data_IF_813733528908
#
_entry.id   IF_813733528908
#
_cell.length_a   1.000
_cell.length_b   1.000
_cell.length_c   1.000
_cell.angle_alpha   90.00
_cell.angle_beta   90.00
_cell.angle_gamma   90.00
#
_symmetry.space_group_name_H-M   'P 1'
#
loop_
_entity.id
_entity.type
_entity.pdbx_description
1 polymer ?
#
# COMPACT_ATOMS: atom_id res chain seq x y z
N UNK A 1 -15.84 -10.78 5.79
CA UNK A 1 -15.83 -9.26 5.41
C UNK A 1 -15.46 -9.00 4.04
N UNK A 2 -16.61 -8.30 2.97
CA UNK A 2 -16.29 -8.34 1.79
C UNK A 2 -16.05 -7.08 1.15
N UNK A 3 -15.98 -6.26 1.76
CA UNK A 3 -15.46 -4.71 1.43
C UNK A 3 -14.11 -4.45 0.85
N UNK A 4 -14.13 -3.81 0.42
CA UNK A 4 -12.35 -3.31 -0.49
C UNK A 4 -12.43 -2.01 0.45
N UNK A 5 -10.86 -2.34 0.83
CA UNK A 5 -10.54 -0.98 1.94
C UNK A 5 -9.54 -1.12 2.64
N UNK A 6 -8.36 -0.16 3.22
CA UNK A 6 -7.79 -0.34 4.17
C UNK A 6 -7.98 -0.21 5.66
N UNK A 7 -7.21 -1.04 6.49
CA UNK A 7 -7.27 -1.23 8.20
C UNK A 7 -6.45 -1.43 8.97
N UNK A 8 -6.09 -0.62 9.25
CA UNK A 8 -4.89 -0.70 10.62
C UNK A 8 -5.29 0.37 12.14
N UNK A 9 -4.34 -0.25 12.97
CA UNK A 9 -4.48 0.35 14.31
C UNK A 9 -3.33 1.27 14.47
N UNK A 10 -3.31 2.18 15.26
CA UNK A 10 -2.27 3.18 15.59
C UNK A 10 -2.86 3.15 17.34
N UNK A 11 -1.42 2.82 17.73
CA UNK A 11 -1.66 2.85 19.44
C UNK A 11 -2.62 1.72 20.17
N UNK A 12 -3.27 1.02 19.43
CA UNK A 12 -4.25 -0.20 19.68
C UNK A 12 -5.66 0.91 19.35
N UNK A 13 -5.97 2.36 18.62
CA UNK A 13 -6.91 2.41 18.02
C UNK A 13 -7.25 2.40 16.73
N UNK A 14 -8.52 1.80 16.45
CA UNK A 14 -8.60 0.83 14.98
C UNK A 14 -8.92 2.08 13.77
N UNK A 15 -8.54 2.37 13.21
CA UNK A 15 -8.81 3.08 11.72
C UNK A 15 -9.53 1.58 10.43
N UNK A 16 -10.76 2.36 9.98
CA UNK A 16 -11.09 1.53 8.90
C UNK A 16 -11.32 2.39 7.32
N UNK A 17 -11.17 2.45 6.35
CA UNK A 17 -11.77 3.29 5.77
C UNK A 17 -11.98 1.93 4.38
N UNK A 18 -13.28 1.97 3.95
CA UNK A 18 -13.83 1.22 3.10
C UNK A 18 -14.17 2.18 2.34
N UNK A 19 -13.92 1.47 0.80
CA UNK A 19 -13.51 2.14 -0.03
C UNK A 19 -11.84 2.15 -0.64
N UNK A 20 -11.22 1.55 -1.62
CA UNK A 20 -10.11 1.95 -2.13
C UNK A 20 -10.41 1.61 -3.88
N UNK A 21 -9.00 2.35 -4.46
CA UNK A 21 -9.01 2.12 -5.96
C UNK A 21 -7.56 1.89 -6.21
N UNK A 22 -8.05 0.64 -6.88
CA UNK A 22 -6.70 0.41 -7.49
C UNK A 22 -6.01 1.42 -9.24
N UNK A 23 -5.05 2.01 -8.86
CA UNK A 23 -4.74 3.19 -10.04
C UNK A 23 -2.96 2.37 -10.24
N UNK A 24 -3.14 2.07 -11.55
CA UNK A 24 -1.94 1.70 -12.52
C UNK A 24 -1.45 2.40 -13.44
N UNK A 25 -0.21 2.27 -13.41
CA UNK A 25 0.51 3.52 -14.48
C UNK A 25 2.04 2.72 -15.33
N UNK A 26 1.85 2.77 -16.89
CA UNK A 26 2.75 2.23 -17.75
C UNK A 26 2.94 3.39 -18.43
N UNK A 27 4.21 3.18 -19.38
CA UNK A 27 5.43 2.62 -19.43
C UNK A 27 6.71 2.65 -19.00
N UNK A 28 6.97 3.15 -17.94
CA UNK A 28 8.37 3.21 -17.49
C UNK A 28 8.94 2.86 -15.99
N UNK A 29 7.66 2.78 -15.37
CA UNK A 29 7.19 2.05 -14.46
C UNK A 29 6.38 1.41 -13.58
N UNK A 30 6.57 0.16 -13.46
CA UNK A 30 5.24 -0.34 -12.98
C UNK A 30 4.60 -0.15 -11.43
N UNK A 31 3.83 0.79 -11.50
CA UNK A 31 3.50 1.32 -10.03
C UNK A 31 1.85 0.75 -9.81
N UNK A 32 1.22 0.44 -8.92
CA UNK A 32 0.30 -0.06 -8.22
C UNK A 32 0.38 1.29 -7.11
N UNK A 33 -0.86 1.62 -7.01
CA UNK A 33 -1.30 2.85 -6.07
C UNK A 33 -3.08 2.16 -5.56
N UNK A 34 -3.18 2.13 -4.08
CA UNK A 34 -3.89 1.89 -3.36
C UNK A 34 -4.20 2.76 -2.55
N UNK A 35 -5.38 3.69 -3.13
CA UNK A 35 -6.00 4.99 -2.71
C UNK A 35 -7.51 4.94 -1.68
N UNK A 36 -7.52 5.71 -0.74
CA UNK A 36 -8.73 5.59 -0.28
C UNK A 36 -8.99 7.10 0.27
N UNK A 37 -10.45 7.34 0.53
CA UNK A 37 -10.67 9.00 -0.20
C UNK A 37 -10.25 9.87 1.28
N UNK A 38 -10.06 9.03 2.36
CA UNK A 38 -9.01 10.47 3.05
C UNK A 38 -7.62 10.29 2.87
N UNK A 39 -6.90 10.18 1.69
CA UNK A 39 -6.09 10.37 1.20
C UNK A 39 -4.86 9.67 2.13
N UNK A 40 -5.29 8.28 2.36
CA UNK A 40 -4.88 7.13 3.07
C UNK A 40 -4.09 6.36 1.45
N UNK A 41 -3.07 5.82 1.67
CA UNK A 41 -2.82 4.96 0.36
C UNK A 41 -1.64 4.30 0.47
N UNK A 42 -1.25 3.12 -0.31
CA UNK A 42 -0.31 2.31 -0.49
C UNK A 42 0.15 2.30 -1.96
N UNK A 43 1.58 2.88 -2.53
CA UNK A 43 2.39 2.76 -3.67
C UNK A 43 2.84 1.66 -4.07
N UNK A 44 3.19 0.41 -4.39
CA UNK A 44 4.02 -0.51 -4.26
C UNK A 44 4.68 -0.53 -5.83
N UNK A 45 5.60 -0.18 -6.18
CA UNK A 45 6.71 0.60 -7.27
C UNK A 45 7.54 -1.18 -7.67
N UNK A 46 7.29 -1.59 -9.39
CA UNK A 46 7.55 -2.56 -9.50
C UNK A 46 7.25 -3.85 -8.64
N UNK A 47 5.68 -3.97 -8.79
CA UNK A 47 4.98 -5.72 -8.16
C UNK A 47 6.03 -6.79 -9.20
N UNK A 48 6.36 -7.38 -8.21
CA UNK A 48 6.34 -8.98 -8.78
C UNK A 48 4.98 -9.40 -8.90
N UNK A 49 4.90 -10.07 -10.11
CA UNK A 49 3.90 -11.11 -10.19
C UNK A 49 3.81 -12.15 -8.90
N UNK A 50 4.85 -11.80 -7.80
CA UNK A 50 4.77 -12.93 -6.66
C UNK A 50 4.48 -12.49 -5.43
N UNK A 51 4.37 -13.43 -5.06
CA UNK A 51 4.05 -12.99 -2.89
C UNK A 51 5.10 -13.27 -2.75
N UNK A 52 5.18 -12.45 -1.00
CA UNK A 52 5.82 -11.93 -0.19
C UNK A 52 6.00 -10.97 0.30
N UNK A 53 6.75 -10.82 1.60
CA UNK A 53 7.16 -9.99 2.39
C UNK A 53 8.75 -8.89 2.10
N UNK A 54 8.50 -7.70 1.82
CA UNK A 54 8.89 -6.75 1.55
C UNK A 54 9.54 -5.66 2.57
N UNK A 55 10.56 -4.48 2.40
CA UNK A 55 10.70 -3.71 3.93
C UNK A 55 11.05 -2.41 2.72
N UNK A 56 10.66 -1.36 2.77
CA UNK A 56 11.09 0.04 2.13
C UNK A 56 12.41 0.51 2.04
N UNK A 57 13.29 -0.27 3.39
CA UNK A 57 14.88 -0.04 2.89
C UNK A 57 15.65 -0.65 2.92
N UNK A 58 15.19 -2.04 2.59
CA UNK A 58 15.83 -3.32 2.61
C UNK A 58 16.30 -3.89 1.32
N UNK A 59 17.45 -3.87 0.40
CA UNK A 59 17.39 -4.52 -0.47
C UNK A 59 18.22 -3.52 -2.19
N UNK A 60 18.43 -4.05 -3.03
CA UNK A 60 18.77 -3.36 -4.59
C UNK A 60 17.81 -2.18 -4.87
N UNK A 61 18.27 -0.80 -4.48
CA UNK A 61 16.69 0.13 -4.69
C UNK A 61 16.21 0.45 -6.03
N UNK A 62 16.09 -1.01 -6.80
CA UNK A 62 15.59 -1.15 -8.41
C UNK A 62 13.96 -1.54 -8.56
N UNK A 63 14.05 -2.46 -7.51
CA UNK A 63 12.67 -3.53 -7.55
C UNK A 63 11.86 -3.22 -6.36
N UNK A 64 12.01 -2.44 -5.28
CA UNK A 64 11.44 -2.86 -3.89
C UNK A 64 10.85 -1.67 -3.31
N UNK A 65 10.41 -0.35 -4.37
CA UNK A 65 10.25 0.90 -3.65
C UNK A 65 8.73 0.38 -3.22
N UNK A 66 8.19 0.91 -2.19
CA UNK A 66 6.89 0.98 -1.53
C UNK A 66 6.72 2.24 -0.88
N UNK A 67 5.70 2.81 -0.72
CA UNK A 67 5.38 3.89 0.10
C UNK A 67 3.89 3.53 0.66
N UNK A 68 4.01 3.59 2.14
CA UNK A 68 2.45 3.45 2.75
C UNK A 68 2.33 4.41 3.43
N UNK A 69 1.41 5.51 3.20
CA UNK A 69 1.11 6.20 4.20
C UNK A 69 -0.31 6.51 4.55
N UNK A 70 -0.78 7.55 5.77
CA UNK A 70 -1.96 7.85 5.81
C UNK A 70 -1.94 9.16 7.04
N UNK A 71 -3.10 9.51 6.75
CA UNK A 71 -3.66 10.70 7.34
C UNK A 71 -4.00 10.23 9.18
N UNK A 72 -3.52 10.84 10.49
CA UNK A 72 -3.84 10.23 11.54
C UNK A 72 -3.60 12.44 12.06
N UNK A 73 -5.15 12.51 12.71
CA UNK A 73 -5.29 13.62 13.28
C UNK A 73 -5.38 14.78 12.17
N UNK A 74 -3.83 15.96 12.39
CA UNK A 74 -3.97 17.01 11.77
C UNK A 74 -2.66 16.81 10.61
N UNK A 75 -2.21 15.61 10.65
CA UNK A 75 -0.56 14.79 9.88
C UNK A 75 -0.87 13.89 8.58
N UNK A 76 -0.29 13.93 8.30
CA UNK A 76 0.47 12.62 7.34
C UNK A 76 1.63 12.08 8.04
N UNK A 77 1.31 10.71 8.02
CA UNK A 77 2.88 10.19 7.76
C UNK A 77 3.29 8.97 7.20
N UNK A 78 4.22 8.60 7.21
CA UNK A 78 5.00 7.79 6.21
C UNK A 78 5.66 6.71 6.06
N UNK A 79 6.07 6.03 5.59
CA UNK A 79 7.04 5.01 5.70
C UNK A 79 7.26 4.79 3.89
N UNK A 80 8.02 5.64 3.51
CA UNK A 80 8.87 5.88 2.35
C UNK A 80 10.54 5.67 2.14
N UNK A 81 11.21 6.01 1.10
CA UNK A 81 12.30 5.98 0.96
C UNK A 81 13.77 6.69 2.15
N UNK A 82 12.70 7.75 2.11
CA UNK A 82 13.67 9.26 3.00
C UNK A 82 12.75 9.20 4.08
N UNK A 83 11.73 8.04 4.92
CA UNK A 83 11.51 8.72 6.37
C UNK A 83 10.44 7.19 6.20
N UNK A 84 10.48 6.83 8.00
CA UNK A 84 9.92 5.29 8.29
C UNK A 84 10.31 4.25 7.58
N UNK A 85 9.67 2.95 8.72
CA UNK A 85 9.99 1.86 8.05
C UNK A 85 9.31 0.90 8.33
N UNK A 86 8.35 -0.06 7.23
CA UNK A 86 7.29 -0.46 7.27
C UNK A 86 7.50 -2.09 6.01
N UNK A 87 7.08 -2.74 6.59
CA UNK A 87 6.97 -4.32 5.88
C UNK A 87 5.89 -4.16 5.23
N UNK A 88 5.92 -4.67 4.31
CA UNK A 88 4.52 -5.74 3.80
C UNK A 88 4.42 -6.46 3.40
N UNK A 89 3.23 -7.50 3.20
CA UNK A 89 3.16 -8.70 3.11
C UNK A 89 2.08 -8.74 1.81
N UNK A 90 2.55 -9.23 0.29
CA UNK A 90 1.47 -9.82 -0.26
C UNK A 90 0.69 -10.89 -0.01
N UNK A 91 -0.36 -11.24 0.18
CA UNK A 91 -1.12 -12.80 0.44
C UNK A 91 -1.81 -12.93 -0.99
N UNK A 92 -2.26 -11.73 -1.48
CA UNK A 92 -2.70 -12.12 -3.50
C UNK A 92 -2.66 -10.75 -4.46
N UNK A 93 -2.24 -11.54 -5.11
CA UNK A 93 -1.75 -10.50 -5.82
C UNK A 93 -2.33 -10.86 -7.46
N UNK A 94 -3.14 -10.27 -7.98
CA UNK A 94 -3.82 -10.42 -9.63
C UNK A 94 -2.48 -10.29 -10.41
N UNK A 95 -3.08 -9.95 -11.67
CA UNK A 95 -2.54 -10.30 -12.79
C UNK A 95 -2.35 -8.34 -13.76
N UNK A 96 -0.84 -8.12 -14.12
CA UNK A 96 -0.66 -7.08 -15.32
C UNK A 96 -1.56 -7.82 -16.41
N UNK A 97 -2.35 -6.99 -16.87
CA UNK A 97 -2.60 -6.91 -18.73
C UNK A 97 -1.79 -6.73 -19.23
N UNK A 98 -1.74 -6.83 -20.53
CA UNK A 98 -0.74 -6.54 -21.61
C UNK A 98 -1.08 -4.96 -22.32
N UNK A 99 -2.18 -4.22 -21.69
CA UNK A 99 -2.28 -3.00 -21.81
C UNK A 99 -1.98 -2.31 -20.24
N UNK A 100 -1.08 -2.61 -19.25
CA UNK A 100 -0.80 -2.01 -18.06
C UNK A 100 -1.66 -1.64 -17.23
N UNK A 101 -2.83 -2.17 -17.80
CA UNK A 101 -4.10 -2.76 -16.89
C UNK A 101 -4.04 -3.33 -15.77
N UNK A 102 -4.75 -3.43 -14.57
CA UNK A 102 -4.31 -4.48 -13.70
C UNK A 102 -5.80 -5.24 -13.43
N UNK A 103 -5.55 -6.52 -13.53
CA UNK A 103 -7.48 -7.38 -13.21
C UNK A 103 -7.16 -8.46 -12.07
N UNK A 104 -7.94 -8.32 -11.33
CA UNK A 104 -7.87 -9.09 -9.98
C UNK A 104 -7.67 -8.35 -9.08
N UNK A 105 -7.43 -8.80 -7.86
CA UNK A 105 -7.58 -8.70 -6.24
C UNK A 105 -5.65 -8.31 -5.82
N UNK A 106 -5.42 -7.69 -5.13
CA UNK A 106 -4.50 -7.17 -4.42
C UNK A 106 -5.29 -7.50 -2.99
N UNK A 107 -4.52 -8.00 -2.26
CA UNK A 107 -4.27 -8.32 -0.50
C UNK A 107 -3.16 -8.66 -0.01
N UNK A 108 -3.10 -7.71 1.55
CA UNK A 108 -1.82 -7.68 1.80
C UNK A 108 -1.87 -7.14 3.71
N UNK A 109 -0.63 -7.42 4.35
CA UNK A 109 -0.54 -6.46 5.62
C UNK A 109 0.50 -5.80 5.36
N UNK A 110 0.35 -4.93 6.13
CA UNK A 110 1.48 -3.96 6.49
C UNK A 110 1.80 -3.47 8.14
N UNK A 111 3.06 -3.29 8.81
CA UNK A 111 3.16 -2.92 10.24
C UNK A 111 4.61 -1.80 9.98
N UNK A 112 5.01 -1.37 10.98
CA UNK A 112 6.05 -0.74 10.72
C UNK A 112 5.74 0.52 11.95
N UNK A 113 6.89 1.35 11.36
CA UNK A 113 6.79 2.76 12.02
C UNK A 113 7.08 3.53 11.07
N UNK A 114 6.31 4.74 11.20
CA UNK A 114 5.54 6.03 10.06
C UNK A 114 6.06 7.67 10.66
N UNK A 115 6.91 7.96 9.83
CA UNK A 115 7.49 9.74 10.25
C UNK A 115 6.88 10.55 9.68
N UNK A 116 5.81 11.73 10.25
CA UNK A 116 5.64 13.00 9.73
C UNK A 116 6.94 13.83 9.35
N UNK A 117 6.31 14.66 8.83
CA UNK A 117 7.14 15.98 8.29
C UNK A 117 7.87 16.72 9.41
N UNK A 118 7.38 17.10 10.51
CA UNK A 118 7.60 17.53 11.83
C UNK A 118 8.59 15.99 12.59
N UNK A 119 8.97 15.05 11.79
CA UNK A 119 9.41 13.87 13.04
C UNK A 119 8.75 13.27 13.96
N UNK A 120 7.83 13.53 13.78
CA UNK A 120 6.89 12.58 15.02
C UNK A 120 6.74 11.33 14.45
N UNK A 121 6.72 10.62 15.02
CA UNK A 121 6.80 8.69 14.96
C UNK A 121 5.51 7.99 15.53
N UNK A 122 4.93 7.43 14.42
CA UNK A 122 3.56 6.47 14.68
C UNK A 122 4.22 5.29 14.69
N UNK A 123 3.57 4.32 15.34
CA UNK A 123 3.63 2.72 15.28
C UNK A 123 2.30 1.90 14.55
N UNK A 124 2.62 1.41 13.60
CA UNK A 124 1.49 0.56 13.32
C UNK A 124 1.67 -0.90 13.32
N UNK A 125 1.04 -1.85 14.22
CA UNK A 125 1.30 -3.17 14.36
C UNK A 125 0.57 -3.98 13.49
N UNK A 126 -0.43 -3.73 12.84
CA UNK A 126 -1.50 -4.51 12.32
C UNK A 126 -2.21 -4.19 11.23
N UNK A 127 -1.69 -3.74 9.73
CA UNK A 127 -2.34 -2.90 8.95
C UNK A 127 -2.82 -4.18 8.27
N UNK A 128 -3.86 -3.98 7.10
CA UNK A 128 -4.21 -4.95 6.21
C UNK A 128 -5.14 -4.57 5.00
N UNK A 129 -4.69 -4.77 4.09
CA UNK A 129 -5.23 -3.66 2.71
C UNK A 129 -5.63 -4.78 1.47
N UNK A 130 -7.11 -4.50 1.42
CA UNK A 130 -8.07 -5.09 0.09
C UNK A 130 -7.69 -4.23 -0.95
N UNK A 131 -7.76 -4.24 -2.32
CA UNK A 131 -8.63 -3.77 -3.45
C UNK A 131 -9.27 -4.69 -4.59
N UNK A 132 -9.90 -4.60 -5.30
CA UNK A 132 -10.37 -5.49 -6.43
C UNK A 132 -10.12 -4.71 -7.46
N UNK A 133 -9.62 -5.11 -8.70
CA UNK A 133 -10.14 -4.42 -9.85
C UNK A 133 -10.93 -5.00 -10.47
N UNK A 134 -12.30 -4.64 -10.77
CA UNK A 134 -12.96 -5.05 -12.03
C UNK A 134 -12.66 -5.41 -13.26
N UNK A 135 -12.53 -6.36 -13.80
CA UNK A 135 -12.02 -6.77 -15.36
C UNK A 135 -12.22 -5.67 -16.36
N UNK A 136 -11.75 -5.11 -16.60
CA UNK A 136 -11.68 -3.73 -17.55
C UNK A 136 -11.86 -4.39 -19.06
N UNK A 137 -11.88 -5.58 -19.80
CA UNK A 137 -12.56 -6.76 -20.46
C UNK A 137 -13.87 -6.62 -20.99
N UNK A 138 -14.73 -5.99 -19.87
CA UNK A 138 -16.27 -6.10 -20.38
C UNK A 138 -17.02 -4.93 -20.56
#
# INVERSE_FOLDING_TARGET
>A
MTKEGIQYKIDGAPFTSIDCKILSHTPVRDYFTLVSPDATGIQLRQLPDSLGTYQNTVGENTFRRFNVWFVSGAKTYFADNDRGNAKITLTQVGKMGENGAYDGTVKGSFSGTFVADDKSEIVVTDGYFWAVQPDLAK
#
